data_IF_450955635210
#
_entry.id   IF_450955635210
#
_cell.length_a   1.000
_cell.length_b   1.000
_cell.length_c   1.000
_cell.angle_alpha   90.00
_cell.angle_beta   90.00
_cell.angle_gamma   90.00
#
_symmetry.space_group_name_H-M   'P 1'
#
loop_
_entity.id
_entity.type
_entity.pdbx_description
1 polymer ?
#
# COMPACT_ATOMS: atom_id res chain seq x y z
N UNK A 1 -7.93 8.46 -23.16
CA UNK A 1 -7.25 7.23 -22.20
C UNK A 1 -6.02 8.04 -20.84
N UNK A 2 -6.62 7.91 -19.99
CA UNK A 2 -5.61 8.10 -18.50
C UNK A 2 -4.78 7.18 -18.80
N UNK A 3 -3.26 7.27 -18.71
CA UNK A 3 -2.32 6.46 -18.43
C UNK A 3 -1.85 5.99 -16.87
N UNK A 4 -1.81 4.69 -16.76
CA UNK A 4 -2.03 4.07 -15.52
C UNK A 4 -0.72 3.12 -15.17
N UNK A 5 -0.24 3.82 -14.09
CA UNK A 5 1.21 3.72 -13.74
C UNK A 5 1.64 2.66 -13.38
N UNK A 6 2.15 1.53 -13.43
CA UNK A 6 2.33 0.21 -13.06
C UNK A 6 3.70 0.34 -12.20
N UNK A 7 3.43 -0.31 -10.99
CA UNK A 7 5.20 -0.25 -10.15
C UNK A 7 5.76 -1.51 -10.00
N UNK A 8 6.43 -2.22 -9.85
CA UNK A 8 7.03 -3.34 -8.98
C UNK A 8 8.13 -2.95 -8.08
N UNK A 9 7.69 -3.52 -6.80
CA UNK A 9 8.41 -3.76 -5.60
C UNK A 9 8.10 -5.22 -5.69
N UNK A 10 9.23 -5.44 -4.15
CA UNK A 10 9.36 -6.54 -3.49
C UNK A 10 8.44 -6.57 -2.13
N UNK A 11 8.49 -7.44 -2.17
CA UNK A 11 7.69 -8.15 -0.50
C UNK A 11 9.02 -7.97 0.61
N UNK A 12 9.13 -6.45 1.43
CA UNK A 12 10.44 -6.81 2.59
C UNK A 12 9.86 -7.33 3.99
N UNK A 13 8.53 -7.53 4.25
CA UNK A 13 8.30 -7.75 5.16
C UNK A 13 6.55 -8.36 5.72
N UNK A 14 6.42 -9.24 5.89
CA UNK A 14 5.22 -10.16 6.01
C UNK A 14 4.74 -9.89 7.29
N UNK A 15 5.01 -9.53 8.79
CA UNK A 15 5.13 -9.40 10.03
C UNK A 15 3.63 -8.80 10.01
N UNK A 16 3.06 -8.42 9.75
CA UNK A 16 1.38 -7.18 9.75
C UNK A 16 0.06 -8.33 9.39
N UNK A 17 -0.84 -8.12 10.26
CA UNK A 17 -1.88 -8.73 10.32
C UNK A 17 -2.81 -7.95 8.74
N UNK A 18 -3.44 -9.15 7.54
CA UNK A 18 -4.06 -8.46 6.46
C UNK A 18 -3.50 -7.29 5.73
N UNK A 19 -1.86 -7.22 5.48
CA UNK A 19 -0.73 -6.12 5.12
C UNK A 19 0.64 -6.95 5.09
N UNK A 20 0.93 -6.55 3.88
CA UNK A 20 2.08 -5.97 3.74
C UNK A 20 3.18 -5.41 3.69
N UNK A 21 4.62 -5.05 3.96
CA UNK A 21 5.70 -4.26 3.49
C UNK A 21 6.17 -4.81 2.13
N UNK A 22 5.72 -3.66 1.18
CA UNK A 22 6.10 -3.73 -0.40
C UNK A 22 7.09 -2.54 -0.35
N UNK A 23 9.02 -2.61 -1.18
CA UNK A 23 9.43 -1.73 -1.22
C UNK A 23 9.55 -1.44 -2.81
N UNK A 24 9.84 -0.58 -2.80
CA UNK A 24 9.69 -0.12 -4.73
C UNK A 24 11.16 0.62 -4.52
N UNK A 25 12.44 0.68 -5.59
CA UNK A 25 12.95 1.31 -6.14
C UNK A 25 12.12 2.16 -7.51
N UNK A 26 12.69 3.74 -7.09
CA UNK A 26 12.24 4.15 -8.53
C UNK A 26 13.91 5.04 -8.78
N UNK A 27 14.26 5.13 -10.14
CA UNK A 27 15.12 6.32 -10.54
C UNK A 27 14.87 7.43 -10.39
N UNK A 28 15.06 8.79 -10.09
CA UNK A 28 14.82 9.87 -10.34
C UNK A 28 16.19 11.03 -10.63
N UNK A 29 16.00 11.96 -11.61
CA UNK A 29 16.73 12.92 -11.92
C UNK A 29 16.93 13.60 -10.60
N UNK A 30 18.12 14.16 -9.95
CA UNK A 30 18.18 15.03 -9.16
C UNK A 30 18.80 16.63 -9.99
N UNK A 31 17.96 17.32 -9.64
CA UNK A 31 18.05 18.27 -10.76
C UNK A 31 19.81 18.98 -10.81
N UNK A 32 19.84 19.56 -8.85
CA UNK A 32 21.08 20.30 -9.26
C UNK A 32 22.62 19.68 -8.99
N UNK A 33 22.26 18.27 -9.26
CA UNK A 33 23.81 17.44 -9.70
C UNK A 33 23.32 16.68 -10.77
N UNK A 34 22.35 16.77 -11.59
CA UNK A 34 22.66 16.42 -12.81
C UNK A 34 22.80 14.58 -12.96
N UNK A 35 22.36 14.46 -12.26
CA UNK A 35 22.48 12.83 -12.06
C UNK A 35 21.27 11.70 -11.92
N UNK A 36 21.22 10.15 -12.04
CA UNK A 36 20.07 9.53 -11.53
C UNK A 36 20.57 8.80 -9.99
N UNK A 37 19.64 9.64 -9.24
CA UNK A 37 19.77 8.60 -8.10
C UNK A 37 19.06 7.81 -7.53
N UNK A 38 19.00 6.56 -6.84
CA UNK A 38 17.84 5.60 -6.32
C UNK A 38 17.38 5.78 -5.01
N UNK A 39 16.11 6.07 -5.42
CA UNK A 39 15.12 6.46 -4.04
C UNK A 39 14.20 4.52 -3.88
N UNK A 40 14.40 4.27 -2.62
CA UNK A 40 13.63 3.18 -2.42
C UNK A 40 12.61 3.58 -1.72
N UNK A 41 10.99 3.51 -1.59
CA UNK A 41 9.93 3.83 -0.80
C UNK A 41 9.35 2.43 -0.19
N UNK A 42 8.79 2.88 0.66
CA UNK A 42 8.50 1.55 1.53
C UNK A 42 7.04 2.18 1.66
N UNK A 43 5.63 1.27 1.19
CA UNK A 43 4.45 1.10 1.12
C UNK A 43 3.36 -0.20 1.88
N UNK A 44 2.54 0.23 2.39
CA UNK A 44 1.42 -0.90 2.85
C UNK A 44 1.03 -1.43 1.71
N UNK A 45 0.44 -2.56 1.30
CA UNK A 45 -0.26 -3.15 0.66
C UNK A 45 -1.35 -3.72 1.34
N UNK A 46 -2.85 -3.97 1.44
CA UNK A 46 -3.39 -4.54 2.08
C UNK A 46 -4.06 -5.74 1.25
N UNK A 47 -3.25 -7.25 2.12
CA UNK A 47 -3.67 -8.85 1.35
C UNK A 47 -5.04 -9.10 2.12
N UNK A 48 -6.08 -9.53 1.95
CA UNK A 48 -7.10 -10.09 3.14
C UNK A 48 -6.48 -11.81 3.02
N UNK A 49 -6.02 -12.46 2.05
CA UNK A 49 -5.46 -14.06 2.26
C UNK A 49 -4.23 -14.01 2.71
N UNK A 50 -3.66 -13.11 2.69
CA UNK A 50 -2.07 -13.25 3.50
C UNK A 50 -1.44 -14.24 2.37
N UNK A 51 -1.67 -13.85 1.08
CA UNK A 51 -0.96 -14.97 -0.10
C UNK A 51 0.45 -14.93 -0.25
N UNK A 52 0.85 -13.39 0.23
CA UNK A 52 1.98 -12.40 -0.56
C UNK A 52 3.04 -13.56 0.74
N UNK A 53 4.44 -13.81 -0.19
CA UNK A 53 5.61 -14.46 0.92
C UNK A 53 6.73 -13.43 0.97
N UNK A 54 7.47 -13.17 1.78
CA UNK A 54 8.95 -12.16 2.09
C UNK A 54 9.73 -12.48 0.94
N UNK A 55 10.04 -11.92 -0.04
CA UNK A 55 10.48 -11.74 -1.47
C UNK A 55 9.98 -12.27 -2.96
N UNK A 56 8.68 -11.41 -2.72
CA UNK A 56 7.73 -11.79 -3.99
C UNK A 56 7.57 -10.69 -4.64
N UNK A 57 7.82 -10.58 -6.00
CA UNK A 57 7.52 -9.34 -6.57
C UNK A 57 5.95 -9.31 -6.77
N UNK A 58 5.86 -8.12 -6.56
CA UNK A 58 4.14 -7.56 -6.31
C UNK A 58 4.43 -6.22 -7.21
N UNK A 59 3.05 -6.44 -7.82
CA UNK A 59 2.93 -5.50 -8.64
C UNK A 59 1.57 -4.22 -8.67
N UNK A 60 2.19 -3.08 -8.06
CA UNK A 60 1.04 -1.94 -7.31
C UNK A 60 0.87 -0.99 -8.53
N UNK A 61 -0.35 -0.57 -8.68
CA UNK A 61 -1.31 -0.01 -9.28
C UNK A 61 -1.28 1.13 -8.69
N UNK A 62 -0.55 2.34 -8.94
CA UNK A 62 -0.97 3.80 -8.27
C UNK A 62 -1.98 4.38 -9.16
N UNK A 63 -3.03 4.10 -8.59
CA UNK A 63 -4.07 4.93 -8.59
C UNK A 63 -4.26 5.53 -7.78
N UNK A 64 -4.48 7.19 -8.11
CA UNK A 64 -4.57 8.39 -7.34
C UNK A 64 -5.88 8.63 -6.65
N UNK A 65 -6.81 7.30 -5.85
CA UNK A 65 -7.77 7.08 -5.21
C UNK A 65 -7.05 6.24 -4.59
N UNK A 66 -6.16 5.64 -4.14
CA UNK A 66 -5.68 4.44 -3.19
C UNK A 66 -4.52 4.33 -2.41
N UNK A 67 -3.68 5.68 -2.13
CA UNK A 67 -2.55 5.85 -1.94
C UNK A 67 -2.62 5.89 -0.65
N UNK A 68 -3.57 6.04 0.60
CA UNK A 68 -3.56 6.25 2.01
C UNK A 68 -4.96 5.66 2.81
N UNK A 69 -5.33 4.94 2.04
CA UNK A 69 -6.84 4.53 2.69
C UNK A 69 -6.36 2.76 3.46
N UNK A 70 -5.99 2.86 4.27
CA UNK A 70 -6.13 2.13 5.63
C UNK A 70 -6.57 2.83 6.57
N UNK A 71 -5.90 4.14 6.87
CA UNK A 71 -6.08 4.92 8.03
C UNK A 71 -6.99 5.73 8.33
N UNK A 72 -8.19 5.97 7.10
CA UNK A 72 -8.86 6.84 7.51
C UNK A 72 -10.13 5.99 7.67
N UNK A 73 -10.62 4.47 7.51
CA UNK A 73 -12.11 3.85 7.64
C UNK A 73 -11.82 3.36 9.15
N UNK A 74 -10.92 3.44 9.50
CA UNK A 74 -10.83 3.35 11.46
C UNK A 74 -11.22 4.05 12.04
N UNK A 75 -11.67 5.23 11.84
CA UNK A 75 -11.65 6.47 12.50
C UNK A 75 -13.12 6.56 12.18
N UNK A 76 -14.08 6.28 11.63
CA UNK A 76 -15.19 6.52 10.97
C UNK A 76 -16.37 5.13 11.43
N UNK A 77 -15.75 4.38 11.35
CA UNK A 77 -16.20 2.69 12.03
C UNK A 77 -16.61 3.16 13.69
N UNK A 78 -15.80 3.83 14.04
CA UNK A 78 -16.50 3.95 15.83
C UNK A 78 -17.61 5.07 16.43
N UNK A 79 -17.75 6.02 15.15
CA UNK A 79 -19.19 6.79 15.33
C UNK A 79 -20.41 6.50 14.77
N UNK A 80 -20.41 4.84 14.80
CA UNK A 80 -21.93 4.23 14.25
C UNK A 80 -21.83 2.96 14.85
N UNK A 81 -22.50 2.88 16.23
CA UNK A 81 -22.99 1.52 17.06
C UNK A 81 -24.47 1.42 16.41
N UNK A 82 -24.24 0.46 15.50
CA UNK A 82 -25.74 0.29 15.31
C UNK A 82 -25.93 -1.12 16.02
N UNK A 83 -26.61 -0.53 17.05
CA UNK A 83 -28.01 -1.35 18.41
C UNK A 83 -28.14 -2.58 17.38
N UNK A 84 -27.31 -3.92 17.67
CA UNK A 84 -28.14 -5.25 17.41
C UNK A 84 -30.01 -5.49 17.97
N UNK A 85 -30.14 -4.97 18.04
CA UNK A 85 -31.50 -5.59 18.91
C UNK A 85 -31.32 -6.37 19.12
N UNK A 86 -31.59 -7.29 20.39
CA UNK A 86 -31.85 -8.24 21.46
C UNK A 86 -33.13 -8.80 20.98
N UNK A 87 -33.29 -10.11 20.03
CA UNK A 87 -34.20 -11.04 20.63
C UNK A 87 -34.10 -12.69 20.92
N UNK A 88 -34.21 -12.18 22.43
CA UNK A 88 -34.31 -13.51 23.04
C UNK A 88 -35.29 -13.55 24.28
#
# INVERSE_FOLDING_TARGET
MSKISKVVGMVVSNKMQKSVLVAVERMFHHKLYNRYVKRTSKFMAHDEHNSCSIGDLVRHTISSSSIIICFFIHLLSHLFPMSKNTLH
#
